data_IF_780214388618
#
_entry.id   IF_780214388618
#
_cell.length_a   1.000
_cell.length_b   1.000
_cell.length_c   1.000
_cell.angle_alpha   90.00
_cell.angle_beta   90.00
_cell.angle_gamma   90.00
#
_symmetry.space_group_name_H-M   'P 1'
#
loop_
_entity.id
_entity.type
_entity.pdbx_description
1 polymer ?
#
# COMPACT_ATOMS: atom_id res chain seq x y z
N UNK A 1 -15.96 7.91 -7.48
CA UNK A 1 -15.04 7.22 -6.54
C UNK A 1 -15.69 8.48 -5.33
N UNK A 2 -16.73 7.83 -4.63
CA UNK A 2 -17.21 8.99 -3.54
C UNK A 2 -15.41 9.51 -2.64
N UNK A 3 -15.12 10.82 -2.75
CA UNK A 3 -14.43 11.46 -1.50
C UNK A 3 -14.70 12.17 -0.46
N UNK A 4 -14.05 12.45 0.62
CA UNK A 4 -14.66 13.28 1.28
C UNK A 4 -13.24 13.83 2.55
N UNK A 5 -13.04 15.14 2.17
CA UNK A 5 -12.12 15.77 2.93
C UNK A 5 -12.37 15.28 4.42
N UNK A 6 -10.91 15.28 5.24
CA UNK A 6 -10.77 15.03 6.43
C UNK A 6 -9.96 15.99 7.13
N UNK A 7 -10.40 16.57 8.38
CA UNK A 7 -9.53 17.61 8.81
C UNK A 7 -8.87 16.88 10.31
N UNK A 8 -9.58 15.60 10.60
CA UNK A 8 -9.01 15.59 12.01
C UNK A 8 -9.19 13.62 12.01
N UNK A 9 -8.20 13.05 12.97
CA UNK A 9 -8.18 11.81 13.36
C UNK A 9 -9.44 11.11 14.02
N UNK A 10 -10.28 11.90 14.60
CA UNK A 10 -11.62 11.85 15.31
C UNK A 10 -12.69 11.49 13.47
N UNK A 11 -12.76 12.40 13.12
CA UNK A 11 -13.75 12.76 11.67
C UNK A 11 -12.95 11.57 11.33
N UNK A 12 -12.08 11.21 10.42
CA UNK A 12 -11.46 10.11 9.93
C UNK A 12 -12.63 8.72 10.27
N UNK A 13 -12.28 8.36 11.29
CA UNK A 13 -12.69 6.95 12.71
C UNK A 13 -13.93 6.79 12.36
N UNK A 14 -14.90 8.52 12.27
CA UNK A 14 -16.01 8.17 12.16
C UNK A 14 -16.52 7.73 10.49
N UNK A 15 -16.08 8.83 9.99
CA UNK A 15 -16.56 8.32 8.31
C UNK A 15 -15.95 6.62 8.18
N UNK A 16 -14.49 6.04 8.17
CA UNK A 16 -14.11 4.92 7.97
C UNK A 16 -15.15 3.64 8.87
N UNK A 17 -15.54 4.33 9.91
CA UNK A 17 -16.66 2.88 10.47
C UNK A 17 -18.06 3.39 9.87
N UNK A 18 -18.12 4.57 9.71
CA UNK A 18 -19.83 4.87 8.93
C UNK A 18 -19.81 4.30 7.89
N UNK A 19 -18.63 4.00 6.77
CA UNK A 19 -19.02 3.62 5.35
C UNK A 19 -18.19 1.94 5.40
N UNK A 20 -17.97 1.49 6.83
CA UNK A 20 -17.60 0.11 6.56
C UNK A 20 -18.51 -0.43 7.44
N UNK A 21 -19.28 0.08 7.87
CA UNK A 21 -20.78 -0.61 9.15
C UNK A 21 -21.62 -1.48 8.57
N UNK A 22 -21.83 -1.12 7.23
CA UNK A 22 -22.64 -2.16 6.89
C UNK A 22 -22.14 -3.91 5.68
N UNK A 23 -20.42 -3.51 5.89
CA UNK A 23 -19.75 -4.77 5.38
C UNK A 23 -19.66 -6.25 5.96
N UNK A 24 -19.84 -5.57 7.80
CA UNK A 24 -19.34 -6.68 7.93
C UNK A 24 -20.87 -8.11 7.95
N UNK A 25 -21.92 -7.74 7.27
CA UNK A 25 -23.21 -8.62 7.72
C UNK A 25 -23.46 -9.57 6.84
N UNK A 26 -22.42 -10.21 5.20
CA UNK A 26 -22.88 -11.87 4.98
C UNK A 26 -21.22 -12.12 4.82
N UNK A 27 -20.58 -13.20 5.29
CA UNK A 27 -19.62 -14.05 5.27
C UNK A 27 -18.17 -12.99 5.09
N UNK A 28 -17.90 -12.52 6.16
CA UNK A 28 -16.28 -12.24 6.57
C UNK A 28 -15.06 -10.90 6.34
N UNK A 29 -16.12 -10.30 5.28
CA UNK A 29 -14.88 -9.45 4.67
C UNK A 29 -14.87 -8.31 5.51
N UNK A 30 -13.74 -7.96 6.54
CA UNK A 30 -13.31 -7.40 7.32
C UNK A 30 -12.69 -6.37 6.50
N UNK A 31 -13.17 -4.79 6.62
CA UNK A 31 -12.50 -3.80 5.76
C UNK A 31 -10.81 -3.45 5.67
N UNK A 32 -10.41 -3.83 4.33
CA UNK A 32 -9.44 -3.09 4.04
C UNK A 32 -8.55 -1.90 3.57
N UNK A 33 -7.88 -1.19 4.35
CA UNK A 33 -7.36 0.63 3.91
C UNK A 33 -5.81 0.31 3.42
N UNK A 34 -5.82 1.03 3.08
CA UNK A 34 -4.27 1.48 2.40
C UNK A 34 -4.03 2.84 2.12
N UNK A 35 -2.90 3.63 3.38
CA UNK A 35 -2.25 4.67 3.31
C UNK A 35 -1.80 4.71 1.81
N UNK A 36 -2.16 6.11 1.70
CA UNK A 36 -1.23 7.30 0.32
C UNK A 36 -0.81 8.39 0.40
N UNK A 37 0.72 8.70 0.24
CA UNK A 37 0.84 10.24 0.18
C UNK A 37 -0.24 11.35 -0.75
N UNK A 38 -0.46 10.72 -1.66
CA UNK A 38 -0.83 11.38 -2.85
C UNK A 38 -2.04 10.93 -3.18
N UNK A 39 -3.18 11.43 -2.98
CA UNK A 39 -4.53 10.91 -2.98
C UNK A 39 -4.87 11.04 -4.37
N UNK A 40 -4.77 12.55 -5.23
CA UNK A 40 -4.96 12.20 -6.59
C UNK A 40 -4.20 10.98 -7.52
N UNK A 41 -3.46 10.48 -7.18
CA UNK A 41 -3.32 9.21 -7.57
C UNK A 41 -3.78 7.97 -7.00
N UNK A 42 -4.36 7.13 -8.38
CA UNK A 42 -4.81 5.89 -7.92
C UNK A 42 -3.70 4.95 -7.10
N UNK A 43 -3.95 3.76 -6.43
CA UNK A 43 -3.59 3.27 -6.03
C UNK A 43 -3.16 1.87 -6.50
N UNK A 44 -2.45 2.37 -7.71
CA UNK A 44 -1.57 1.24 -8.64
C UNK A 44 -0.53 0.86 -8.62
N UNK A 45 0.12 -0.73 -7.93
CA UNK A 45 1.48 -1.35 -7.49
C UNK A 45 2.48 -0.78 -8.39
N UNK A 46 3.88 -0.39 -8.18
CA UNK A 46 4.49 0.01 -8.67
C UNK A 46 5.18 -0.47 -9.94
N UNK A 47 5.02 -1.50 -10.24
CA UNK A 47 5.55 -2.17 -11.41
C UNK A 47 4.80 -1.52 -12.74
N UNK A 48 3.04 -1.79 -12.35
CA UNK A 48 2.50 -0.94 -13.42
C UNK A 48 2.98 0.37 -13.73
N UNK A 49 3.08 0.96 -12.52
CA UNK A 49 3.44 2.82 -12.24
C UNK A 49 4.49 3.32 -13.14
N UNK A 50 5.89 2.44 -13.00
CA UNK A 50 6.90 2.20 -13.49
C UNK A 50 7.21 1.99 -15.11
N UNK A 51 6.62 0.82 -15.52
CA UNK A 51 5.67 0.32 -17.04
C UNK A 51 7.06 -0.73 -16.73
N UNK A 52 7.47 -1.61 -15.80
CA UNK A 52 8.02 -2.89 -15.99
C UNK A 52 7.02 -4.26 -15.87
N UNK A 53 5.94 -3.80 -15.94
CA UNK A 53 4.62 -5.27 -16.31
C UNK A 53 5.23 -6.15 -16.56
N UNK A 54 5.88 -5.96 -18.65
CA UNK A 54 5.72 -6.85 -18.95
C UNK A 54 7.34 -7.38 -18.70
N UNK A 55 8.02 -7.10 -17.55
CA UNK A 55 9.39 -7.65 -17.34
C UNK A 55 9.68 -8.06 -15.63
N UNK A 56 8.24 -8.32 -15.28
CA UNK A 56 8.15 -8.69 -13.83
C UNK A 56 9.31 -10.23 -13.37
N UNK A 57 8.74 -10.97 -14.51
CA UNK A 57 8.80 -12.35 -14.59
C UNK A 57 10.67 -12.40 -14.56
N UNK A 58 11.46 -11.57 -15.57
CA UNK A 58 12.63 -11.29 -15.67
C UNK A 58 13.45 -10.55 -14.59
N UNK A 59 13.07 -9.93 -13.99
CA UNK A 59 13.24 -8.99 -12.75
C UNK A 59 12.69 -10.57 -11.44
N UNK A 60 11.90 -10.93 -11.66
CA UNK A 60 12.07 -11.50 -10.29
C UNK A 60 13.26 -13.60 -10.20
N UNK A 61 13.50 -13.53 -11.74
CA UNK A 61 14.47 -14.82 -11.74
C UNK A 61 15.50 -14.55 -11.68
N UNK A 62 16.15 -13.20 -12.28
CA UNK A 62 17.35 -12.36 -12.10
C UNK A 62 17.79 -11.92 -10.41
N UNK A 63 16.60 -11.74 -9.95
CA UNK A 63 16.49 -11.31 -8.40
C UNK A 63 16.34 -12.64 -7.68
N UNK A 64 16.01 -14.07 -7.87
CA UNK A 64 15.95 -14.56 -6.94
C UNK A 64 17.48 -15.54 -7.07
N UNK A 65 18.09 -15.05 -8.56
CA UNK A 65 19.41 -16.02 -8.72
C UNK A 65 20.16 -15.47 -8.04
N UNK A 66 20.38 -14.33 -7.99
CA UNK A 66 21.71 -13.37 -6.96
C UNK A 66 21.25 -13.23 -5.46
N UNK A 67 19.86 -13.30 -5.10
CA UNK A 67 19.65 -12.88 -3.75
C UNK A 67 20.33 -13.91 -2.58
N UNK A 68 20.46 -15.12 -3.05
CA UNK A 68 21.03 -16.17 -1.99
C UNK A 68 22.50 -15.38 -1.57
N UNK A 69 23.25 -14.87 -2.84
CA UNK A 69 24.82 -14.79 -2.11
C UNK A 69 24.69 -13.44 -0.98
N UNK A 70 23.37 -12.56 -0.70
CA UNK A 70 23.38 -11.38 0.24
C UNK A 70 22.71 -12.01 1.54
N UNK A 71 22.48 -13.66 1.63
CA UNK A 71 22.19 -13.70 3.18
C UNK A 71 20.67 -14.81 2.86
N UNK A 72 19.87 -14.84 3.65
CA UNK A 72 18.90 -15.79 4.14
C UNK A 72 17.44 -15.63 3.03
N UNK A 73 17.66 -16.33 2.14
CA UNK A 73 16.14 -15.67 1.06
C UNK A 73 14.87 -17.14 1.50
N UNK A 74 13.56 -16.73 0.93
CA UNK A 74 12.36 -17.66 1.42
C UNK A 74 13.12 -18.52 0.52
N UNK A 75 12.11 -19.69 0.43
CA UNK A 75 12.17 -21.28 -0.18
C UNK A 75 11.56 -20.62 -1.21
N UNK A 76 11.65 -21.40 -2.56
CA UNK A 76 11.54 -21.15 -4.19
C UNK A 76 9.83 -20.46 -4.32
N UNK A 77 9.16 -21.81 -3.68
CA UNK A 77 7.91 -21.82 -4.08
C UNK A 77 7.00 -20.40 -3.21
N UNK A 78 7.74 -20.05 -2.60
CA UNK A 78 7.14 -18.77 -1.66
C UNK A 78 6.88 -17.49 -2.28
N UNK A 79 6.46 -17.63 -3.58
CA UNK A 79 5.87 -16.01 -4.54
C UNK A 79 5.78 -15.23 -3.40
N UNK A 80 4.99 -15.52 -2.55
CA UNK A 80 4.62 -13.95 -1.62
C UNK A 80 5.83 -13.27 -1.12
N UNK A 81 6.81 -14.62 -0.21
CA UNK A 81 7.62 -13.83 0.20
C UNK A 81 8.80 -13.22 -0.58
N UNK A 82 8.75 -13.94 -1.80
CA UNK A 82 9.74 -13.07 -2.76
C UNK A 82 9.58 -11.70 -3.26
N UNK A 83 8.17 -11.83 -3.75
CA UNK A 83 7.62 -10.42 -3.44
C UNK A 83 8.05 -9.17 -2.37
N UNK A 84 7.44 -9.51 -1.28
CA UNK A 84 8.08 -9.01 -0.26
C UNK A 84 9.44 -8.41 -0.11
N UNK A 85 10.54 -9.58 -0.39
CA UNK A 85 11.55 -9.36 -0.46
C UNK A 85 12.25 -8.26 -1.44
N UNK A 86 11.47 -8.59 -2.95
CA UNK A 86 12.01 -7.46 -3.74
C UNK A 86 11.36 -6.15 -3.17
N UNK A 87 10.41 -6.20 -2.93
CA UNK A 87 9.62 -4.71 -2.46
C UNK A 87 10.30 -3.77 -1.89
N UNK A 88 11.28 -4.65 -0.44
CA UNK A 88 12.34 -4.44 0.52
C UNK A 88 13.55 -3.56 -0.25
N UNK A 89 13.98 -4.73 -1.11
CA UNK A 89 15.34 -3.85 -2.10
C UNK A 89 14.99 -3.11 -3.19
N UNK A 90 13.43 -2.43 -2.92
CA UNK A 90 13.22 -1.49 -4.30
C UNK A 90 12.72 -1.85 -5.81
N UNK A 91 12.98 -3.25 -6.01
CA UNK A 91 12.15 -3.65 -7.17
C UNK A 91 10.61 -3.16 -6.78
N UNK A 92 10.61 -3.35 -8.23
CA UNK A 92 9.23 -2.83 -8.47
C UNK A 92 8.19 -4.20 -8.59
N UNK A 93 6.78 -4.30 -8.04
CA UNK A 93 6.43 -5.19 -7.43
C UNK A 93 4.98 -4.96 -7.87
N UNK A 94 3.91 -6.32 -8.60
CA UNK A 94 2.85 -6.57 -8.31
C UNK A 94 1.65 -6.19 -7.08
N UNK A 95 2.69 -6.23 -5.74
CA UNK A 95 1.97 -6.42 -4.71
C UNK A 95 1.66 -4.86 -4.46
N UNK A 96 0.63 -4.66 -3.47
CA UNK A 96 0.15 -3.45 -2.57
C UNK A 96 -0.03 -4.03 -1.29
N UNK A 97 0.14 -3.10 -0.45
CA UNK A 97 0.24 -3.29 0.99
C UNK A 97 -1.37 -3.02 1.36
N UNK A 98 -2.18 -3.72 2.12
CA UNK A 98 -3.67 -2.98 2.38
C UNK A 98 -3.26 -3.96 3.92
N UNK A 99 -3.78 -2.77 4.66
CA UNK A 99 -3.81 -3.06 5.90
C UNK A 99 -5.39 -3.29 6.82
N UNK A 100 -6.34 -4.21 7.51
CA UNK A 100 -7.10 -4.24 8.38
C UNK A 100 -7.25 -2.55 8.89
N UNK A 101 -6.17 -2.23 9.74
CA UNK A 101 -6.20 -1.18 10.73
C UNK A 101 -6.20 0.03 9.99
N UNK A 102 -7.57 1.18 10.43
CA UNK A 102 -7.63 2.38 9.53
C UNK A 102 -6.49 3.79 9.90
N UNK A 103 -5.91 2.99 10.96
CA UNK A 103 -5.11 4.38 11.85
C UNK A 103 -3.71 3.82 11.29
N UNK A 104 -3.07 2.09 11.17
CA UNK A 104 -2.01 1.98 9.98
C UNK A 104 -2.24 2.63 8.85
N UNK A 105 -3.49 2.40 8.17
CA UNK A 105 -2.81 3.27 6.74
C UNK A 105 -3.27 4.34 6.59
N UNK A 106 -3.95 5.31 7.82
CA UNK A 106 -3.24 7.16 7.73
C UNK A 106 -2.17 7.46 7.91
N UNK A 107 -1.26 6.41 9.14
CA UNK A 107 -0.08 6.58 9.28
C UNK A 107 1.11 6.83 8.22
N UNK A 108 0.82 5.29 7.38
CA UNK A 108 1.32 5.35 5.68
C UNK A 108 0.86 6.35 5.11
N UNK A 109 -0.29 6.95 5.19
CA UNK A 109 -0.63 8.30 4.37
C UNK A 109 -0.04 9.37 4.33
N UNK A 110 0.31 10.00 5.97
CA UNK A 110 0.92 11.26 6.29
C UNK A 110 2.31 11.12 7.02
N UNK A 111 2.74 9.74 7.32
CA UNK A 111 4.00 9.51 7.86
C UNK A 111 5.47 10.88 6.88
N UNK A 112 5.53 10.56 5.99
CA UNK A 112 6.19 11.42 5.52
C UNK A 112 6.05 13.14 5.53
N UNK A 113 5.21 13.60 5.82
CA UNK A 113 4.86 15.20 6.41
C UNK A 113 5.79 15.28 7.61
N UNK A 114 6.12 14.33 8.50
CA UNK A 114 6.96 14.34 9.96
C UNK A 114 8.35 14.99 9.30
N UNK A 115 8.69 14.51 8.02
CA UNK A 115 10.15 14.89 7.78
C UNK A 115 10.12 16.19 6.79
N UNK A 116 9.19 16.60 6.21
CA UNK A 116 8.78 17.90 5.11
C UNK A 116 7.97 18.95 5.45
N UNK A 117 8.96 20.34 5.48
CA UNK A 117 8.10 21.55 6.03
C UNK A 117 6.72 21.44 5.15
N UNK A 118 5.94 21.82 6.18
CA UNK A 118 4.33 22.10 5.69
C UNK A 118 4.49 22.55 4.16
N UNK A 119 4.91 23.90 4.04
CA UNK A 119 4.80 24.54 2.82
C UNK A 119 5.69 23.75 2.02
N UNK A 120 6.35 22.58 1.69
CA UNK A 120 6.56 22.01 1.08
C UNK A 120 5.59 20.73 0.36
N UNK A 121 4.17 20.53 1.26
CA UNK A 121 3.51 19.75 1.13
C UNK A 121 2.30 20.22 0.17
N UNK A 122 2.75 19.69 -1.37
CA UNK A 122 1.79 20.40 -2.63
C UNK A 122 0.47 19.43 -2.93
N UNK A 123 0.49 18.21 -2.17
CA UNK A 123 -0.34 17.03 -2.49
C UNK A 123 -1.60 16.74 -1.13
N UNK A 124 -2.51 15.92 -1.22
CA UNK A 124 -3.01 15.90 0.15
C UNK A 124 -3.03 13.92 -0.23
N UNK A 125 -2.81 14.02 1.19
CA UNK A 125 -2.41 12.99 1.38
C UNK A 125 -4.30 11.86 1.66
N UNK A 126 -4.38 10.78 0.93
CA UNK A 126 -5.08 9.64 0.99
C UNK A 126 -5.52 8.50 1.53
N UNK A 127 -6.24 8.19 1.83
CA UNK A 127 -6.78 6.40 2.66
C UNK A 127 -8.08 5.86 1.70
N UNK A 128 -7.34 4.90 1.28
CA UNK A 128 -8.19 4.09 0.13
C UNK A 128 -8.87 3.00 1.22
N UNK A 129 -10.01 2.58 0.91
CA UNK A 129 -11.00 1.69 1.37
C UNK A 129 -11.40 0.39 0.46
N UNK A 130 -11.21 -1.09 0.41
CA UNK A 130 -12.14 -1.81 0.03
C UNK A 130 -12.83 -2.86 0.73
N UNK A 131 -13.27 -3.48 0.35
CA UNK A 131 -14.01 -4.79 0.56
C UNK A 131 -14.07 -5.73 -0.27
#
# INVERSE_FOLDING_TARGET
>A
MESKEIRSVGEFLADAQQRTSGWFRENFSTPWFRGQRDAAQLPIPSIFRRGYYEREATLSATFRLRAPAFGNTPATERLDQWLFLMQYFGLPTRLLDWTESPLIALYFAVEAYFFVPAKEIETSAGVWVIN
#
